data_IF_759290404432
#
_entry.id   IF_759290404432
#
_cell.length_a   1.000
_cell.length_b   1.000
_cell.length_c   1.000
_cell.angle_alpha   90.00
_cell.angle_beta   90.00
_cell.angle_gamma   90.00
#
_symmetry.space_group_name_H-M   'P 1'
#
loop_
_entity.id
_entity.type
_entity.pdbx_description
1 polymer ?
#
# COMPACT_ATOMS: atom_id res chain seq x y z
N UNK A 1 -2.91 33.79 17.23
CA UNK A 1 -4.65 33.06 17.04
C UNK A 1 -4.55 33.36 19.10
N UNK A 2 -6.07 34.25 18.86
CA UNK A 2 -6.71 33.81 20.36
C UNK A 2 -7.35 32.50 21.16
N UNK A 3 -6.95 32.07 21.42
CA UNK A 3 -7.26 30.47 22.05
C UNK A 3 -8.57 30.68 22.76
N UNK A 4 -8.83 32.09 23.29
CA UNK A 4 -10.17 32.28 24.00
C UNK A 4 -11.30 32.47 23.84
N UNK A 5 -11.16 32.59 22.15
CA UNK A 5 -12.63 32.86 21.45
C UNK A 5 -13.55 31.34 21.30
N UNK A 6 -14.53 31.11 21.59
CA UNK A 6 -15.52 30.12 20.86
C UNK A 6 -14.99 29.70 19.47
N UNK A 7 -14.65 30.19 18.29
CA UNK A 7 -14.29 30.06 17.14
C UNK A 7 -12.65 29.60 16.63
N UNK A 8 -11.80 29.89 18.11
CA UNK A 8 -10.53 29.56 18.47
C UNK A 8 -10.01 28.17 18.93
N UNK A 9 -11.00 28.03 19.77
CA UNK A 9 -11.18 26.68 20.17
C UNK A 9 -11.73 25.46 19.37
N UNK A 10 -12.92 25.78 18.32
CA UNK A 10 -13.20 24.92 17.44
C UNK A 10 -11.86 24.74 16.22
N UNK A 11 -11.33 25.77 15.90
CA UNK A 11 -10.38 25.78 14.91
C UNK A 11 -9.35 24.46 15.39
N UNK A 12 -8.90 24.89 16.36
CA UNK A 12 -8.29 23.87 17.47
C UNK A 12 -8.38 22.27 17.42
N UNK A 13 -9.56 22.41 17.67
CA UNK A 13 -10.58 20.79 17.76
C UNK A 13 -10.26 19.87 16.34
N UNK A 14 -10.76 21.30 15.04
CA UNK A 14 -10.74 20.66 13.71
C UNK A 14 -9.00 20.54 12.84
N UNK A 15 -7.79 21.41 14.04
CA UNK A 15 -6.80 20.94 13.05
C UNK A 15 -6.42 19.72 13.78
N UNK A 16 -6.82 19.75 15.15
CA UNK A 16 -6.16 18.32 15.94
C UNK A 16 -6.95 17.36 15.43
N UNK A 17 -8.19 17.20 14.99
CA UNK A 17 -8.59 16.05 13.93
C UNK A 17 -8.49 15.56 12.68
N UNK A 18 -8.14 17.04 11.88
CA UNK A 18 -7.05 16.65 11.15
C UNK A 18 -5.81 16.22 10.95
N UNK A 19 -4.87 16.49 11.62
CA UNK A 19 -3.58 16.27 12.00
C UNK A 19 -3.79 14.32 12.98
N UNK A 20 -5.04 14.21 13.14
CA UNK A 20 -5.12 13.09 13.75
C UNK A 20 -5.59 11.86 12.22
N UNK A 21 -6.59 12.43 11.77
CA UNK A 21 -6.88 11.52 10.43
C UNK A 21 -5.94 11.49 9.71
N UNK A 22 -4.47 12.46 9.15
CA UNK A 22 -3.70 12.24 8.14
C UNK A 22 -2.89 11.07 9.08
N UNK A 23 -2.68 11.27 10.08
CA UNK A 23 -1.45 9.79 11.13
C UNK A 23 -2.12 8.59 10.94
N UNK A 24 -3.49 8.56 11.07
CA UNK A 24 -3.86 7.16 11.46
C UNK A 24 -4.01 6.62 9.52
N UNK A 25 -4.43 7.67 8.45
CA UNK A 25 -4.21 7.18 7.40
C UNK A 25 -2.75 6.43 6.80
N UNK A 26 -1.79 7.12 7.28
CA UNK A 26 -0.26 7.22 6.84
C UNK A 26 -0.24 5.46 7.47
N UNK A 27 -0.77 5.49 8.98
CA UNK A 27 -0.22 4.01 9.97
C UNK A 27 -0.98 2.71 8.85
N UNK A 28 -2.54 2.90 9.02
CA UNK A 28 -3.12 2.20 8.26
C UNK A 28 -2.44 1.83 6.47
N UNK A 29 -1.72 2.64 6.00
CA UNK A 29 -1.68 2.17 4.54
C UNK A 29 -0.20 1.68 4.70
N UNK A 30 0.63 1.99 5.14
CA UNK A 30 1.95 1.11 6.23
C UNK A 30 0.96 -0.18 6.13
N UNK A 31 0.86 -0.39 7.08
CA UNK A 31 0.43 -1.63 7.68
C UNK A 31 -0.32 -2.39 6.83
N UNK A 32 -1.45 -1.88 5.72
CA UNK A 32 -1.79 -2.66 4.73
C UNK A 32 -0.85 -3.09 4.06
N UNK A 33 0.30 -2.35 3.21
CA UNK A 33 1.38 -2.09 2.50
C UNK A 33 2.22 -3.36 2.92
N UNK A 34 2.42 -3.26 4.07
CA UNK A 34 3.16 -4.42 5.24
C UNK A 34 2.38 -6.02 4.33
N UNK A 35 1.29 -6.16 5.01
CA UNK A 35 0.27 -7.33 5.16
C UNK A 35 0.33 -7.19 3.70
N UNK A 36 0.05 -7.03 2.58
CA UNK A 36 0.15 -6.91 1.14
C UNK A 36 1.67 -7.77 1.11
N UNK A 37 2.32 -7.84 1.28
CA UNK A 37 3.77 -7.83 0.94
C UNK A 37 4.22 -8.96 1.86
N UNK A 38 3.81 -9.00 2.65
CA UNK A 38 3.80 -10.50 3.62
C UNK A 38 2.35 -11.51 2.58
N UNK A 39 1.70 -11.25 2.57
CA UNK A 39 0.73 -11.91 1.70
C UNK A 39 1.33 -12.56 0.29
N UNK A 40 1.88 -11.90 -0.56
CA UNK A 40 2.99 -12.31 -1.70
C UNK A 40 4.32 -13.28 -1.44
N UNK A 41 4.99 -12.72 -0.10
CA UNK A 41 6.38 -14.36 0.47
C UNK A 41 5.04 -14.75 0.23
N UNK A 42 3.95 -15.26 1.21
CA UNK A 42 3.77 -16.52 1.73
C UNK A 42 2.86 -17.00 0.20
N UNK A 43 2.43 -16.62 -0.74
CA UNK A 43 2.11 -17.27 -2.47
C UNK A 43 3.09 -17.79 -3.00
N UNK A 44 4.38 -16.54 -2.91
CA UNK A 44 5.40 -16.95 -3.92
C UNK A 44 6.54 -18.02 -2.94
N UNK A 45 6.06 -18.45 -1.75
CA UNK A 45 6.72 -19.90 -1.23
C UNK A 45 6.22 -20.89 -1.12
N UNK A 46 4.51 -21.07 -1.18
CA UNK A 46 3.67 -21.76 -1.68
C UNK A 46 3.57 -22.27 -3.32
N UNK A 47 3.48 -21.17 -4.18
CA UNK A 47 4.13 -21.78 -5.21
C UNK A 47 5.16 -22.40 -5.57
N UNK A 48 6.65 -21.93 -4.72
CA UNK A 48 7.66 -22.12 -5.59
C UNK A 48 7.91 -23.39 -4.77
N UNK A 49 7.08 -24.07 -3.37
CA UNK A 49 6.92 -25.47 -2.97
C UNK A 49 6.11 -26.08 -3.93
N UNK A 50 5.36 -25.93 -4.32
CA UNK A 50 4.60 -26.34 -5.50
C UNK A 50 5.26 -27.22 -6.47
N UNK A 51 5.96 -26.13 -7.48
CA UNK A 51 6.49 -26.29 -8.63
C UNK A 51 7.85 -27.30 -8.25
N UNK A 52 8.80 -27.35 -6.84
CA UNK A 52 9.27 -28.08 -6.41
C UNK A 52 8.54 -29.90 -6.46
N UNK A 53 7.66 -29.79 -5.49
CA UNK A 53 7.10 -30.96 -5.44
C UNK A 53 6.44 -32.15 -6.81
N UNK A 54 5.82 -30.67 -8.08
CA UNK A 54 5.53 -31.52 -9.18
C UNK A 54 6.28 -31.90 -10.36
N UNK A 55 7.48 -30.67 -9.95
CA UNK A 55 9.09 -31.43 -10.95
C UNK A 55 9.79 -32.67 -10.61
N UNK A 56 9.51 -32.55 -8.76
CA UNK A 56 9.89 -34.40 -8.35
C UNK A 56 8.99 -35.74 -8.93
N UNK A 57 7.82 -35.20 -9.11
CA UNK A 57 6.90 -36.25 -9.37
C UNK A 57 7.08 -36.58 -10.87
N UNK A 58 7.06 -35.45 -11.81
CA UNK A 58 6.32 -35.73 -13.06
C UNK A 58 7.86 -34.66 -13.53
N UNK A 59 8.71 -34.25 -13.35
CA UNK A 59 10.41 -34.05 -13.95
C UNK A 59 9.78 -33.55 -15.52
N UNK A 60 9.01 -32.62 -15.48
CA UNK A 60 8.21 -31.76 -15.96
C UNK A 60 7.83 -29.73 -14.94
N UNK A 61 7.85 -28.82 -15.37
CA UNK A 61 7.42 -27.71 -15.08
C UNK A 61 5.44 -27.81 -15.30
N UNK A 62 4.81 -27.56 -14.62
CA UNK A 62 3.53 -26.99 -14.89
C UNK A 62 3.12 -26.05 -15.27
N UNK A 63 3.36 -25.63 -16.37
CA UNK A 63 2.77 -24.30 -17.51
C UNK A 63 1.52 -23.72 -16.93
N UNK A 64 0.11 -24.69 -16.93
CA UNK A 64 -0.90 -24.66 -16.60
C UNK A 64 -1.21 -23.65 -15.42
N UNK A 65 -0.15 -24.23 -13.87
CA UNK A 65 -0.32 -23.59 -12.86
C UNK A 65 0.35 -22.37 -13.19
N UNK A 66 1.88 -22.00 -13.37
CA UNK A 66 2.41 -20.70 -13.44
C UNK A 66 1.13 -19.85 -14.26
N UNK A 67 0.52 -19.79 -15.65
CA UNK A 67 -0.51 -19.50 -15.69
C UNK A 67 -1.34 -18.97 -15.08
N UNK A 68 -1.71 -19.92 -14.22
CA UNK A 68 -2.98 -20.11 -13.12
C UNK A 68 -2.86 -18.71 -12.09
N UNK A 69 -1.52 -18.46 -11.89
CA UNK A 69 -1.18 -17.83 -10.80
C UNK A 69 -0.71 -16.29 -11.14
N UNK A 70 -0.54 -16.37 -12.54
CA UNK A 70 -0.38 -14.79 -13.49
C UNK A 70 1.02 -15.28 -13.16
N UNK A 71 1.89 -15.73 -13.05
CA UNK A 71 3.67 -16.36 -13.31
C UNK A 71 3.66 -16.65 -14.73
N UNK A 72 4.82 -16.21 -15.01
CA UNK A 72 5.32 -16.51 -16.61
C UNK A 72 6.90 -16.56 -16.27
N UNK A 73 6.89 -17.95 -17.22
CA UNK A 73 8.43 -18.05 -17.17
C UNK A 73 8.98 -17.40 -18.69
N UNK A 74 10.27 -17.29 -18.09
CA UNK A 74 11.09 -16.23 -18.86
C UNK A 74 11.72 -17.38 -19.93
N UNK A 75 11.74 -16.86 -21.05
CA UNK A 75 12.47 -17.75 -22.28
C UNK A 75 13.97 -17.77 -22.12
N UNK A 76 14.12 -18.84 -22.38
CA UNK A 76 15.61 -18.94 -22.31
C UNK A 76 16.92 -18.27 -23.08
N UNK A 77 16.22 -17.35 -24.12
CA UNK A 77 17.64 -16.40 -24.25
C UNK A 77 17.51 -15.15 -23.89
N UNK A 78 16.85 -14.34 -22.94
CA UNK A 78 16.93 -13.63 -21.83
C UNK A 78 17.19 -13.79 -20.33
N UNK A 79 16.60 -15.31 -20.42
CA UNK A 79 17.17 -16.11 -18.75
C UNK A 79 18.57 -16.18 -19.16
N UNK A 80 19.17 -16.64 -19.48
CA UNK A 80 20.35 -16.50 -19.22
C UNK A 80 21.08 -15.46 -18.87
N UNK A 81 21.17 -14.44 -19.53
CA UNK A 81 21.28 -13.07 -19.48
C UNK A 81 21.03 -12.33 -18.20
N UNK A 82 20.22 -12.52 -17.75
CA UNK A 82 19.51 -12.37 -16.63
C UNK A 82 20.11 -13.22 -15.27
N UNK A 83 20.11 -14.22 -15.28
CA UNK A 83 20.50 -15.30 -14.32
C UNK A 83 21.96 -14.99 -14.22
N UNK A 84 22.81 -14.68 -15.36
CA UNK A 84 24.29 -14.19 -14.50
C UNK A 84 24.46 -13.54 -14.19
N UNK A 85 23.45 -11.85 -14.33
CA UNK A 85 23.15 -10.74 -13.36
C UNK A 85 22.61 -11.03 -11.98
N UNK A 86 21.83 -12.14 -12.14
CA UNK A 86 21.17 -12.38 -10.62
C UNK A 86 21.51 -13.03 -9.74
N UNK A 87 22.81 -14.17 -10.35
CA UNK A 87 24.16 -15.43 -9.65
C UNK A 87 24.89 -14.80 -8.77
N UNK A 88 25.33 -13.68 -8.91
CA UNK A 88 26.75 -12.88 -8.49
C UNK A 88 26.68 -12.70 -7.24
N UNK A 89 26.34 -13.58 -6.20
CA UNK A 89 26.61 -13.19 -4.40
C UNK A 89 27.92 -14.20 -4.66
N UNK A 90 28.52 -13.39 -3.40
CA UNK A 90 29.77 -13.49 -2.98
C UNK A 90 30.36 -15.01 -2.33
N UNK A 91 29.01 -15.77 -2.50
CA UNK A 91 29.06 -17.17 -1.62
C UNK A 91 28.79 -18.42 -2.92
N UNK A 92 28.53 -18.13 -3.93
CA UNK A 92 28.13 -19.36 -5.08
C UNK A 92 27.02 -19.86 -5.06
N UNK A 93 26.08 -20.10 -3.49
CA UNK A 93 25.05 -20.51 -2.98
C UNK A 93 23.76 -19.55 -3.16
N UNK A 94 23.39 -19.17 -4.29
CA UNK A 94 21.26 -18.95 -4.69
C UNK A 94 20.90 -20.62 -4.79
N UNK A 95 20.04 -20.59 -3.81
CA UNK A 95 19.23 -21.48 -4.00
C UNK A 95 17.68 -20.79 -4.40
N UNK A 96 17.50 -19.61 -4.18
CA UNK A 96 16.23 -18.54 -4.21
C UNK A 96 16.47 -18.03 -4.32
N UNK A 97 15.88 -16.77 -4.90
CA UNK A 97 16.32 -15.21 -4.55
C UNK A 97 15.13 -14.60 -5.72
N UNK A 98 14.63 -13.54 -5.11
CA UNK A 98 13.26 -12.78 -5.50
C UNK A 98 14.29 -10.91 -6.11
N UNK A 99 14.11 -10.93 -6.95
CA UNK A 99 14.80 -9.82 -7.83
C UNK A 99 13.93 -8.60 -8.49
N UNK A 100 13.67 -7.09 -7.73
CA UNK A 100 13.22 -6.30 -8.79
C UNK A 100 13.96 -5.46 -9.45
N UNK A 101 13.43 -6.24 -11.20
CA UNK A 101 14.61 -5.23 -12.15
C UNK A 101 13.62 -4.63 -13.17
N UNK A 102 13.59 -3.27 -13.56
CA UNK A 102 13.26 -2.68 -14.35
C UNK A 102 11.27 -2.41 -13.74
N UNK A 103 11.26 -2.45 -12.68
CA UNK A 103 9.81 -2.59 -12.29
C UNK A 103 9.16 -3.96 -12.18
N UNK A 104 10.03 -5.00 -12.52
CA UNK A 104 8.91 -6.48 -13.04
C UNK A 104 9.90 -6.88 -11.48
N UNK A 105 9.25 -8.04 -10.58
CA UNK A 105 9.32 -8.71 -10.03
C UNK A 105 9.59 -10.28 -10.19
N UNK A 106 10.99 -10.69 -10.40
CA UNK A 106 11.57 -11.95 -10.70
C UNK A 106 11.34 -12.90 -9.73
N UNK A 107 11.57 -13.96 -10.02
CA UNK A 107 11.97 -15.22 -8.22
C UNK A 107 12.41 -16.24 -9.45
N UNK A 108 13.82 -16.15 -9.11
CA UNK A 108 14.87 -17.23 -9.34
C UNK A 108 15.08 -18.12 -8.09
N UNK A 109 14.86 -19.24 -9.07
CA UNK A 109 14.89 -20.77 -8.54
C UNK A 109 16.36 -21.80 -9.24
N UNK A 110 17.31 -21.53 -8.60
CA UNK A 110 18.68 -22.37 -9.02
C UNK A 110 18.82 -23.05 -7.68
N UNK A 111 18.65 -24.56 -7.98
CA UNK A 111 18.92 -25.87 -7.55
C UNK A 111 19.73 -26.45 -8.78
N UNK A 112 20.40 -27.71 -7.96
CA UNK A 112 20.73 -28.56 -8.61
C UNK A 112 20.27 -29.43 -10.20
N UNK A 113 19.06 -29.41 -9.85
CA UNK A 113 18.20 -30.13 -10.40
C UNK A 113 17.83 -29.21 -11.64
N UNK A 114 17.26 -27.56 -11.21
CA UNK A 114 16.72 -26.71 -12.35
C UNK A 114 17.14 -25.32 -11.86
N UNK A 115 17.61 -24.24 -13.11
CA UNK A 115 17.43 -23.23 -12.93
C UNK A 115 16.55 -22.41 -13.69
N UNK A 116 15.57 -21.82 -12.94
CA UNK A 116 14.51 -21.23 -13.56
C UNK A 116 14.37 -19.80 -12.69
N UNK A 117 13.73 -19.32 -13.59
CA UNK A 117 13.18 -17.59 -13.86
C UNK A 117 11.89 -17.27 -14.03
N UNK A 118 11.23 -17.02 -12.94
CA UNK A 118 10.33 -16.81 -13.18
C UNK A 118 9.75 -15.06 -13.11
N UNK A 119 8.76 -14.75 -14.01
CA UNK A 119 8.20 -12.89 -14.05
C UNK A 119 7.30 -13.41 -13.38
N UNK A 120 6.96 -12.66 -11.83
CA UNK A 120 5.48 -12.94 -11.42
C UNK A 120 5.08 -11.31 -11.73
N UNK A 121 3.61 -11.29 -12.40
CA UNK A 121 3.04 -10.14 -13.06
C UNK A 121 1.84 -9.83 -12.65
N UNK A 122 1.69 -10.29 -10.65
CA UNK A 122 0.97 -9.91 -10.05
C UNK A 122 1.71 -8.38 -9.34
N UNK A 123 0.64 -7.30 -9.76
CA UNK A 123 0.93 -6.11 -9.05
C UNK A 123 0.60 -5.37 -7.54
N UNK A 124 1.32 -5.22 -6.53
CA UNK A 124 0.52 -4.97 -5.81
C UNK A 124 -0.53 -3.72 -6.13
N UNK A 125 -2.42 -4.03 -6.09
CA UNK A 125 -2.90 -3.03 -5.66
C UNK A 125 -2.97 -1.88 -5.36
N UNK A 126 -2.34 -0.96 -5.64
CA UNK A 126 -2.46 0.58 -4.55
C UNK A 126 -4.55 0.22 -4.09
N UNK A 127 -4.29 0.15 -2.63
CA UNK A 127 -6.16 -0.02 -2.34
C UNK A 127 -7.21 0.90 -2.47
N UNK A 128 -7.55 1.38 -4.13
CA UNK A 128 -8.45 2.36 -4.29
C UNK A 128 -9.34 2.43 -3.16
N UNK A 129 -9.96 1.72 -2.60
CA UNK A 129 -10.57 1.40 -1.40
C UNK A 129 -10.65 2.26 -0.04
N UNK A 130 -8.92 1.83 0.30
CA UNK A 130 -8.93 3.09 1.52
C UNK A 130 -8.68 4.38 0.93
N UNK A 131 -7.94 4.85 0.13
CA UNK A 131 -8.43 6.13 -0.68
C UNK A 131 -9.35 6.98 -1.00
N UNK A 132 -10.52 5.85 -1.13
CA UNK A 132 -11.77 6.59 -1.09
C UNK A 132 -12.61 6.93 0.39
N UNK A 133 -12.37 5.81 1.37
CA UNK A 133 -12.34 5.57 2.47
C UNK A 133 -11.72 7.09 3.18
N UNK A 134 -10.32 7.50 3.25
CA UNK A 134 -9.80 8.76 3.19
C UNK A 134 -10.38 9.95 2.50
N UNK A 135 -10.55 10.01 1.31
CA UNK A 135 -11.51 11.22 1.00
C UNK A 135 -13.13 11.13 1.25
N UNK A 136 -13.22 10.32 1.78
CA UNK A 136 -14.68 10.14 2.17
C UNK A 136 -14.78 11.31 3.52
N UNK A 137 -14.09 10.61 4.32
CA UNK A 137 -13.57 10.74 6.08
C UNK A 137 -13.04 12.16 6.02
N UNK A 138 -12.12 12.63 4.90
CA UNK A 138 -11.81 14.19 5.11
C UNK A 138 -12.43 14.84 4.71
N UNK A 139 -13.45 15.00 3.43
CA UNK A 139 -14.34 15.56 2.91
C UNK A 139 -15.70 15.86 4.43
N UNK A 140 -15.82 14.90 5.06
CA UNK A 140 -16.86 15.01 5.76
C UNK A 140 -16.60 15.55 6.97
N UNK A 141 -14.96 15.61 7.31
CA UNK A 141 -14.34 16.36 7.85
C UNK A 141 -14.69 17.81 7.74
N UNK A 142 -14.39 18.20 6.65
CA UNK A 142 -14.14 19.66 6.18
C UNK A 142 -16.02 20.15 6.04
N UNK A 143 -16.79 19.37 5.45
CA UNK A 143 -18.05 19.64 5.76
C UNK A 143 -18.68 20.47 6.78
N UNK A 144 -18.55 19.59 8.11
CA UNK A 144 -18.76 19.69 9.87
C UNK A 144 -18.20 20.76 9.84
N UNK A 145 -16.90 21.23 9.39
CA UNK A 145 -16.09 22.35 9.82
C UNK A 145 -16.56 23.45 9.28
N UNK A 146 -17.09 23.58 7.92
CA UNK A 146 -18.09 24.55 7.20
C UNK A 146 -19.22 24.61 7.56
N UNK A 147 -20.38 23.69 8.20
CA UNK A 147 -21.37 24.03 8.69
C UNK A 147 -21.02 24.67 9.63
N UNK A 148 -20.56 24.25 11.33
CA UNK A 148 -20.12 24.94 12.28
C UNK A 148 -20.15 26.00 12.60
N UNK A 149 -19.20 26.50 11.77
CA UNK A 149 -18.40 27.99 11.46
C UNK A 149 -19.83 29.05 10.62
N UNK A 150 -20.36 28.26 10.39
CA UNK A 150 -21.75 28.68 9.49
C UNK A 150 -22.56 29.21 10.45
N UNK A 151 -22.62 28.37 11.07
CA UNK A 151 -23.74 28.32 12.20
C UNK A 151 -23.75 29.03 13.51
N UNK A 152 -22.12 29.05 13.65
CA UNK A 152 -21.59 30.16 14.53
C UNK A 152 -21.84 31.64 14.47
N UNK A 153 -21.51 31.89 13.10
CA UNK A 153 -21.85 33.21 11.99
C UNK A 153 -22.79 34.36 12.89
N UNK A 154 -24.26 33.69 12.68
CA UNK A 154 -25.82 34.42 13.30
C UNK A 154 -25.15 34.49 14.53
N UNK A 155 -24.63 33.41 15.58
CA UNK A 155 -24.61 33.66 16.91
C UNK A 155 -23.35 35.08 17.24
N UNK A 156 -22.19 34.86 16.65
CA UNK A 156 -21.72 36.24 16.62
C UNK A 156 -22.26 37.76 16.32
N UNK A 157 -22.94 38.04 15.42
CA UNK A 157 -23.76 39.22 14.80
C UNK A 157 -24.54 38.88 15.71
N UNK A 158 -25.82 38.18 16.29
CA UNK A 158 -26.85 38.43 17.40
C UNK A 158 -25.93 38.84 19.00
N UNK A 159 -24.66 38.39 19.17
CA UNK A 159 -23.88 39.04 20.50
C UNK A 159 -23.52 40.21 20.33
N UNK A 160 -23.12 41.05 19.15
CA UNK A 160 -22.90 42.37 18.94
C UNK A 160 -23.74 43.19 18.61
N UNK A 161 -25.11 42.65 18.16
CA UNK A 161 -26.48 43.58 18.08
C UNK A 161 -26.80 43.90 19.74
N UNK A 162 -26.68 42.79 20.45
CA UNK A 162 -27.05 42.69 22.27
C UNK A 162 -26.07 43.78 22.88
N UNK A 163 -24.67 43.60 22.31
CA UNK A 163 -23.19 45.18 22.94
C UNK A 163 -23.83 45.95 22.34
N UNK A 164 -23.95 46.40 21.09
CA UNK A 164 -24.14 47.84 20.64
C UNK A 164 -26.02 48.29 21.49
N UNK A 165 -26.86 47.28 21.21
CA UNK A 165 -28.03 48.09 22.27
C UNK A 165 -27.78 47.98 23.88
N UNK A 166 -27.02 47.67 24.15
CA UNK A 166 -26.36 47.80 25.92
C UNK A 166 -25.45 49.19 25.80
N UNK A 167 -24.88 49.46 24.73
CA UNK A 167 -24.22 50.77 24.94
C UNK A 167 -24.84 51.77 24.12
N UNK A 168 -26.31 51.80 23.82
CA UNK A 168 -26.68 52.65 23.40
C UNK A 168 -27.70 52.79 21.93
#
# INVERSE_FOLDING_TARGET
MTIHSLRGKINLIFSVALVLLVLLFVAAFQYQEKRAEDAFIKQERENTHYLYLYYLQYHAIDTGYLDSQNIRLVPDKEQKGLIGKFSKDDEGKTKYRVIIYRYKRFILINNDRFNLLLENMNKPKLTLEMSMLFAGALLLLLFLYLWIIRSLKPLSELKDKIKTFSEG
#
